data_IF_871272647189
#
_entry.id   IF_871272647189
#
_cell.length_a   1.000
_cell.length_b   1.000
_cell.length_c   1.000
_cell.angle_alpha   90.00
_cell.angle_beta   90.00
_cell.angle_gamma   90.00
#
_symmetry.space_group_name_H-M   'P 1'
#
loop_
_entity.id
_entity.type
_entity.pdbx_description
1 polymer ?
#
# COMPACT_ATOMS: atom_id res chain seq x y z
N UNK A 1 4.12 13.00 -13.19
CA UNK A 1 4.57 11.89 -12.72
C UNK A 1 3.75 11.77 -11.79
N UNK A 2 3.22 9.84 -11.70
CA UNK A 2 1.99 9.44 -11.24
C UNK A 2 2.53 8.04 -10.97
N UNK A 3 2.88 7.85 -9.56
CA UNK A 3 2.81 7.10 -8.87
C UNK A 3 2.22 5.73 -8.74
N UNK A 4 3.03 4.59 -8.53
CA UNK A 4 1.91 3.27 -8.75
C UNK A 4 0.96 3.20 -7.94
N UNK A 5 -0.09 2.73 -8.28
CA UNK A 5 -1.08 2.01 -7.56
C UNK A 5 -1.47 0.48 -7.77
N UNK A 6 -1.73 0.19 -6.08
CA UNK A 6 -1.93 -1.68 -6.01
C UNK A 6 -3.44 -1.50 -5.03
N UNK A 7 -4.45 -2.88 -4.92
CA UNK A 7 -5.22 -3.25 -3.94
C UNK A 7 -5.57 -4.27 -4.15
N UNK A 8 -6.06 -4.55 -2.17
CA UNK A 8 -6.32 -6.03 -2.29
C UNK A 8 -7.68 -6.14 -1.95
N UNK A 9 -8.60 -7.37 -1.53
CA UNK A 9 -9.14 -8.15 -0.78
C UNK A 9 -8.76 -8.70 0.37
N UNK A 10 -9.33 -8.64 1.50
CA UNK A 10 -8.79 -9.85 2.65
C UNK A 10 -9.85 -10.57 3.28
N UNK A 11 -10.79 -10.10 3.04
CA UNK A 11 -12.18 -10.77 3.36
C UNK A 11 -13.13 -10.15 2.36
N UNK A 12 -14.63 -10.38 2.88
CA UNK A 12 -15.67 -9.71 1.91
C UNK A 12 -16.03 -8.79 1.80
N UNK A 13 -15.44 -8.28 3.35
CA UNK A 13 -15.84 -6.85 3.33
C UNK A 13 -15.04 -5.63 3.44
N UNK A 14 -13.59 -6.25 3.19
CA UNK A 14 -12.29 -5.54 3.75
C UNK A 14 -11.79 -5.46 2.08
N UNK A 15 -11.25 -4.31 2.01
CA UNK A 15 -10.71 -3.92 1.04
C UNK A 15 -10.14 -2.62 1.43
N UNK A 16 -8.47 -2.86 0.61
CA UNK A 16 -7.45 -1.81 1.04
C UNK A 16 -6.85 -1.30 -0.59
N UNK A 17 -6.46 -0.55 -0.49
CA UNK A 17 -5.79 0.49 -1.76
C UNK A 17 -4.59 1.16 -1.48
N UNK A 18 -3.51 1.26 -1.80
CA UNK A 18 -2.40 1.50 -1.31
C UNK A 18 -1.77 2.50 -2.84
N UNK A 19 -1.21 3.54 -2.46
CA UNK A 19 -0.53 4.36 -3.86
C UNK A 19 0.55 5.26 -3.37
N UNK A 20 1.46 5.44 -4.59
CA UNK A 20 3.18 6.26 -4.18
C UNK A 20 2.37 7.80 -4.63
N UNK A 21 2.57 8.43 -3.65
CA UNK A 21 2.70 9.93 -3.88
C UNK A 21 3.72 10.76 -4.99
N UNK A 22 3.51 11.51 -5.46
CA UNK A 22 4.51 12.33 -6.39
C UNK A 22 5.89 12.67 -5.30
N UNK A 23 5.85 12.67 -4.09
CA UNK A 23 6.48 12.98 -2.70
C UNK A 23 7.37 11.78 -2.30
N UNK A 24 6.39 10.92 -2.76
CA UNK A 24 7.42 9.21 -2.42
C UNK A 24 6.89 8.59 -1.33
N UNK A 25 5.87 9.63 -1.00
CA UNK A 25 5.04 8.74 0.41
C UNK A 25 4.21 7.71 0.20
N UNK A 26 4.33 6.72 1.33
CA UNK A 26 2.96 5.48 0.49
C UNK A 26 1.68 5.76 1.47
N UNK A 27 0.88 6.01 0.19
CA UNK A 27 -0.69 6.23 1.38
C UNK A 27 -1.45 5.16 1.10
N UNK A 28 -2.39 5.28 1.81
CA UNK A 28 -3.27 4.10 1.83
C UNK A 28 -4.71 4.21 2.57
N UNK A 29 -5.49 3.36 1.58
CA UNK A 29 -6.90 3.86 2.24
C UNK A 29 -8.09 2.27 2.59
N UNK A 30 -8.65 2.46 3.57
CA UNK A 30 -9.13 0.97 3.60
C UNK A 30 -10.40 1.71 3.82
N UNK A 31 -11.24 -0.15 3.24
CA UNK A 31 -13.30 -0.15 3.76
C UNK A 31 -13.33 -1.77 4.06
N UNK A 32 -14.26 -1.32 5.27
CA UNK A 32 -14.59 -2.65 5.89
C UNK A 32 -16.52 -2.47 5.97
N UNK A 33 -17.16 -1.91 5.25
CA UNK A 33 -18.09 -2.23 5.19
C UNK A 33 -19.07 -0.23 5.35
N UNK A 34 -18.43 0.45 5.47
CA UNK A 34 -18.92 1.67 6.02
C UNK A 34 -18.02 2.91 5.08
N UNK A 35 -17.58 3.93 5.73
CA UNK A 35 -16.94 4.93 4.94
C UNK A 35 -15.14 4.64 5.19
N UNK A 36 -14.75 4.46 3.22
CA UNK A 36 -13.63 4.68 3.47
C UNK A 36 -12.77 5.86 4.46
N UNK A 37 -11.43 4.99 4.87
CA UNK A 37 -10.82 5.39 6.13
C UNK A 37 -9.10 5.71 5.46
N UNK A 38 -8.33 6.44 5.06
CA UNK A 38 -7.31 6.87 5.19
C UNK A 38 -5.96 7.28 5.90
N UNK A 39 -4.70 6.52 5.55
CA UNK A 39 -3.80 6.79 6.96
C UNK A 39 -1.96 6.57 5.56
N UNK A 40 -0.86 7.13 6.41
CA UNK A 40 0.01 6.97 5.95
C UNK A 40 0.83 5.74 6.41
N UNK A 41 1.06 4.99 5.27
CA UNK A 41 1.76 4.01 5.41
C UNK A 41 3.35 4.11 5.66
N UNK A 42 3.89 5.27 4.85
CA UNK A 42 5.21 5.61 4.74
C UNK A 42 5.43 6.91 4.43
N UNK A 43 6.57 7.66 5.12
CA UNK A 43 6.20 9.12 5.16
C UNK A 43 7.25 9.46 3.58
N UNK A 44 6.84 10.90 3.38
CA UNK A 44 7.81 11.19 2.38
C UNK A 44 9.00 10.85 2.01
N UNK A 45 9.52 10.53 0.57
CA UNK A 45 10.82 10.11 0.45
C UNK A 45 10.97 8.21 1.18
N UNK A 46 10.10 7.84 1.43
CA UNK A 46 10.06 6.06 1.62
C UNK A 46 9.97 5.78 0.16
N UNK A 47 9.27 5.93 -0.95
CA UNK A 47 9.45 5.26 -1.77
C UNK A 47 10.00 6.30 -3.35
N UNK A 48 10.54 5.28 -4.33
CA UNK A 48 10.81 6.19 -5.08
C UNK A 48 10.15 6.66 -6.09
N UNK A 49 10.28 8.30 -7.01
CA UNK A 49 9.49 8.21 -8.01
C UNK A 49 9.39 7.95 -8.65
N UNK A 50 7.97 7.58 -9.22
CA UNK A 50 6.96 6.67 -10.19
C UNK A 50 7.59 5.12 -9.34
N UNK A 51 7.94 4.90 -8.90
CA UNK A 51 8.23 3.37 -8.51
C UNK A 51 6.95 2.70 -8.27
N UNK A 52 7.05 1.26 -9.10
CA UNK A 52 5.81 0.80 -8.77
C UNK A 52 5.75 -0.31 -7.23
N UNK A 53 4.67 -0.01 -7.37
CA UNK A 53 3.83 -0.79 -5.76
C UNK A 53 3.06 -2.10 -5.92
N UNK A 54 3.43 -3.23 -5.12
CA UNK A 54 2.19 -4.55 -5.52
C UNK A 54 2.04 -4.99 -4.31
N UNK A 55 1.22 -5.76 -4.07
CA UNK A 55 0.61 -6.13 -2.61
C UNK A 55 -0.02 -7.89 -2.83
N UNK A 56 -0.23 -8.60 -2.00
CA UNK A 56 -0.33 -9.87 -1.66
C UNK A 56 -1.44 -10.19 -1.19
N UNK A 57 -2.26 -11.38 -0.65
CA UNK A 57 -2.80 -11.84 0.44
C UNK A 57 -3.18 -13.50 -0.46
N UNK A 58 -2.05 -13.87 1.07
CA UNK A 58 -1.86 -15.76 1.10
C UNK A 58 -2.96 -16.21 1.22
N UNK A 59 -3.69 -15.64 2.58
CA UNK A 59 -4.63 -16.07 2.95
C UNK A 59 -6.00 -14.95 3.47
N UNK A 60 -6.82 -15.35 4.24
CA UNK A 60 -7.30 -14.80 4.50
C UNK A 60 -7.05 -13.82 5.99
N UNK A 61 -7.17 -12.65 6.31
CA UNK A 61 -6.82 -12.09 7.63
C UNK A 61 -5.16 -11.44 7.49
N UNK A 62 -4.37 -12.04 5.65
CA UNK A 62 -2.94 -11.38 6.08
C UNK A 62 -2.90 -10.56 4.64
N UNK A 63 -2.04 -9.35 5.05
CA UNK A 63 -1.52 -8.17 3.73
C UNK A 63 -0.27 -8.28 3.91
N UNK A 64 0.06 -8.06 2.48
CA UNK A 64 1.56 -7.42 2.26
C UNK A 64 2.00 -6.87 1.31
N UNK A 65 2.56 -5.46 1.42
CA UNK A 65 2.69 -4.49 0.30
C UNK A 65 4.15 -4.54 -0.02
N UNK A 66 4.87 -3.95 -1.02
CA UNK A 66 5.90 -3.99 -1.27
C UNK A 66 6.34 -2.82 -2.41
N UNK A 67 7.12 -1.83 -1.79
CA UNK A 67 7.44 -1.01 -2.87
C UNK A 67 9.07 -0.60 -3.04
N UNK A 68 9.20 -0.10 -4.53
CA UNK A 68 11.00 0.24 -3.99
C UNK A 68 11.45 1.96 -3.68
N UNK A 69 12.59 1.24 -3.21
CA UNK A 69 12.89 2.54 -2.14
C UNK A 69 13.60 3.37 -3.12
N UNK A 70 14.38 5.17 -2.62
CA UNK A 70 14.81 5.72 -3.40
C UNK A 70 16.03 5.72 -3.99
N UNK A 71 16.67 4.38 -3.24
CA UNK A 71 18.44 4.12 -3.69
C UNK A 71 17.78 2.48 -4.39
N UNK A 72 16.96 2.16 -4.68
CA UNK A 72 16.25 0.74 -5.32
C UNK A 72 16.46 -0.27 -4.64
N UNK A 73 16.22 0.07 -3.04
CA UNK A 73 15.92 -1.38 -2.28
C UNK A 73 14.30 -1.88 -2.52
N UNK A 74 14.15 -2.76 -2.14
CA UNK A 74 12.78 -3.07 -2.03
C UNK A 74 12.23 -2.82 -0.25
N UNK A 75 11.11 -2.44 -0.11
CA UNK A 75 10.71 -2.31 0.94
C UNK A 75 9.58 -2.98 1.42
N UNK A 76 9.09 -3.36 2.52
CA UNK A 76 7.55 -4.10 3.44
C UNK A 76 7.47 -3.83 3.52
N UNK A 77 5.37 -3.67 3.87
CA UNK A 77 4.96 -3.78 4.96
C UNK A 77 3.75 -4.71 4.84
N UNK A 78 3.44 -5.06 6.27
CA UNK A 78 2.45 -6.00 6.80
C UNK A 78 1.32 -6.01 7.88
N UNK A 79 0.48 -7.14 7.29
CA UNK A 79 -0.13 -7.13 8.55
C UNK A 79 -1.00 -8.74 8.58
N UNK A 80 -0.99 -9.14 9.42
CA UNK A 80 -1.89 -10.21 9.94
C UNK A 80 -2.35 -9.99 11.23
N UNK A 81 -3.86 -10.66 11.17
CA UNK A 81 -4.86 -10.87 12.42
C UNK A 81 -4.14 -11.94 13.52
#
# INVERSE_FOLDING_TARGET
MTGGLTSLSRGDRHMEVWWITPRGSVQAAWFDGGAWSQYELAPPGSAAQNAAITCVSRKAGTMEVWWIGPDGSIEDAYWHE
#
